data_IF_552551086748
#
_entry.id   IF_552551086748
#
_cell.length_a   1.000
_cell.length_b   1.000
_cell.length_c   1.000
_cell.angle_alpha   90.00
_cell.angle_beta   90.00
_cell.angle_gamma   90.00
#
_symmetry.space_group_name_H-M   'P 1'
#
loop_
_entity.id
_entity.type
_entity.pdbx_description
1 polymer ?
#
# COMPACT_ATOMS: atom_id res chain seq x y z
N UNK A 1 -6.86 -23.76 4.47
CA UNK A 1 -8.18 -23.63 4.08
C UNK A 1 -8.84 -22.04 4.12
N UNK A 2 -8.94 -21.05 5.07
CA UNK A 2 -8.94 -19.87 4.69
C UNK A 2 -8.63 -18.92 3.58
N UNK A 3 -7.19 -18.97 3.07
CA UNK A 3 -6.80 -18.86 2.29
C UNK A 3 -7.38 -19.35 1.22
N UNK A 4 -7.71 -20.25 0.55
CA UNK A 4 -8.23 -20.95 -0.57
C UNK A 4 -9.49 -19.97 -0.81
N UNK A 5 -10.70 -20.17 0.57
CA UNK A 5 -11.71 -19.77 0.47
C UNK A 5 -11.97 -18.03 0.33
N UNK A 6 -10.87 -17.13 0.53
CA UNK A 6 -10.37 -15.58 0.41
C UNK A 6 -10.77 -15.46 -1.05
N UNK A 7 -9.22 -16.12 -1.96
CA UNK A 7 -9.00 -16.26 -3.54
C UNK A 7 -10.67 -16.36 -4.06
N UNK A 8 -11.06 -17.78 -4.04
CA UNK A 8 -11.93 -18.29 -4.45
C UNK A 8 -13.37 -17.09 -4.32
N UNK A 9 -13.70 -16.59 -3.48
CA UNK A 9 -14.81 -15.67 -3.05
C UNK A 9 -13.98 -14.36 -3.65
N UNK A 10 -12.97 -13.67 -3.89
CA UNK A 10 -12.48 -12.46 -4.60
C UNK A 10 -12.55 -13.05 -6.14
N UNK A 11 -12.41 -13.81 -6.71
CA UNK A 11 -12.80 -14.46 -8.06
C UNK A 11 -13.98 -14.62 -8.51
N UNK A 12 -15.23 -15.21 -7.26
CA UNK A 12 -16.31 -14.84 -7.71
C UNK A 12 -16.97 -13.86 -7.66
N UNK A 13 -16.49 -12.85 -6.82
CA UNK A 13 -17.21 -11.38 -6.92
C UNK A 13 -16.86 -10.40 -8.17
N UNK A 14 -15.28 -10.84 -8.56
CA UNK A 14 -15.49 -9.92 -9.70
C UNK A 14 -14.81 -10.83 -10.75
N UNK A 15 -15.10 -11.43 -11.70
CA UNK A 15 -14.57 -12.43 -13.05
C UNK A 15 -13.14 -11.83 -13.24
N UNK A 16 -12.74 -10.61 -13.23
CA UNK A 16 -11.68 -9.89 -14.21
C UNK A 16 -10.60 -9.88 -13.12
N UNK A 17 -10.80 -10.85 -11.76
CA UNK A 17 -9.98 -10.49 -11.01
C UNK A 17 -8.61 -11.75 -10.98
N UNK A 18 -7.42 -11.40 -11.19
CA UNK A 18 -6.27 -12.39 -11.16
C UNK A 18 -5.23 -12.28 -9.94
N UNK A 19 -6.12 -12.27 -8.34
CA UNK A 19 -5.84 -12.98 -7.77
C UNK A 19 -5.71 -14.45 -7.04
N UNK A 20 -4.69 -14.76 -6.27
CA UNK A 20 -4.28 -16.36 -6.81
C UNK A 20 -3.54 -16.18 -5.57
N UNK A 21 -3.17 -16.28 -4.62
CA UNK A 21 -2.60 -16.26 -3.01
C UNK A 21 -2.98 -15.62 -1.80
N UNK A 22 -2.75 -15.59 -0.89
CA UNK A 22 -3.26 -14.75 0.63
C UNK A 22 -1.96 -15.02 1.23
N UNK A 23 -1.49 -13.93 1.67
CA UNK A 23 -0.16 -13.86 2.67
C UNK A 23 -0.63 -12.81 3.86
N UNK A 24 -0.99 -13.99 5.06
CA UNK A 24 -1.25 -13.02 5.96
C UNK A 24 -0.39 -12.38 7.05
N UNK A 25 -0.75 -11.14 7.61
CA UNK A 25 0.26 -10.20 8.66
C UNK A 25 -0.68 -10.09 9.90
N UNK A 26 -0.29 -9.74 10.74
CA UNK A 26 -1.17 -9.24 11.68
C UNK A 26 -1.98 -7.89 12.12
N UNK A 27 -1.40 -6.93 11.21
CA UNK A 27 -1.76 -5.75 11.30
C UNK A 27 -1.36 -5.23 9.61
N UNK A 28 -2.27 -4.06 9.39
CA UNK A 28 -2.68 -3.39 7.97
C UNK A 28 -0.94 -2.69 7.91
N UNK A 29 -0.31 -2.37 8.94
CA UNK A 29 0.92 -1.78 8.47
C UNK A 29 1.95 -3.08 7.92
N UNK A 30 2.20 -4.09 8.55
CA UNK A 30 2.71 -4.92 8.17
C UNK A 30 2.75 -5.81 7.06
N UNK A 31 0.91 -5.86 6.26
CA UNK A 31 0.56 -5.93 5.17
C UNK A 31 0.82 -4.97 3.80
N UNK A 32 1.36 -4.00 4.82
CA UNK A 32 2.11 -2.78 3.53
C UNK A 32 2.97 -2.92 3.37
N UNK A 33 4.07 -3.15 4.31
CA UNK A 33 5.98 -3.36 4.71
C UNK A 33 5.57 -4.42 3.26
N UNK A 34 5.10 -5.78 3.33
CA UNK A 34 5.08 -6.85 2.89
C UNK A 34 4.81 -6.73 1.64
N UNK A 35 3.50 -5.83 1.17
CA UNK A 35 2.71 -5.63 -0.12
C UNK A 35 4.77 -4.85 -0.85
N UNK A 36 4.98 -3.32 -0.25
CA UNK A 36 6.44 -2.97 -0.33
C UNK A 36 7.41 -3.90 -0.96
N UNK A 37 7.93 -4.41 -0.32
CA UNK A 37 8.70 -5.60 -0.13
C UNK A 37 8.89 -6.60 -1.67
N UNK A 38 7.60 -7.01 -1.68
CA UNK A 38 7.26 -8.06 -2.63
C UNK A 38 7.07 -7.05 -4.11
N UNK A 39 6.13 -6.07 -4.43
CA UNK A 39 6.85 -5.51 -5.53
C UNK A 39 7.78 -4.85 -5.78
N UNK A 40 8.97 -4.78 -4.88
CA UNK A 40 10.13 -4.28 -5.38
C UNK A 40 11.14 -5.58 -5.42
N UNK A 41 10.87 -7.07 -5.00
CA UNK A 41 11.51 -7.92 -5.13
C UNK A 41 10.66 -8.11 -6.68
N UNK A 42 9.82 -8.32 -7.17
CA UNK A 42 9.43 -8.44 -8.30
C UNK A 42 10.05 -7.70 -9.40
N UNK A 43 9.76 -6.46 -9.47
CA UNK A 43 9.58 -5.39 -10.36
C UNK A 43 10.86 -5.29 -10.59
N UNK A 44 12.49 -5.14 -9.43
CA UNK A 44 13.76 -4.59 -9.31
C UNK A 44 13.42 -2.96 -9.32
N UNK A 45 12.41 -2.54 -9.42
CA UNK A 45 12.10 -0.71 -9.00
C UNK A 45 12.13 -0.58 -7.75
N UNK A 46 12.86 0.76 -7.31
CA UNK A 46 12.67 1.48 -5.93
C UNK A 46 11.56 2.07 -5.30
N UNK A 47 11.28 2.63 -6.68
CA UNK A 47 10.45 3.84 -6.24
C UNK A 47 8.70 3.43 -6.33
N UNK A 48 8.20 4.25 -5.41
CA UNK A 48 6.76 3.89 -4.80
C UNK A 48 6.09 4.70 -4.92
N UNK A 49 4.88 4.87 -5.51
CA UNK A 49 3.77 6.05 -5.58
C UNK A 49 2.92 6.21 -4.61
N UNK A 50 2.80 7.09 -3.89
CA UNK A 50 1.63 7.41 -3.33
C UNK A 50 1.00 8.59 -3.00
N UNK A 51 -0.72 8.51 -3.15
CA UNK A 51 -1.38 9.63 -2.82
C UNK A 51 -0.92 10.78 -1.81
N UNK A 52 -0.61 12.16 -1.53
CA UNK A 52 -1.55 13.26 -0.33
C UNK A 52 -2.68 12.92 0.42
N UNK A 53 -2.63 12.91 1.60
CA UNK A 53 -3.49 12.40 2.24
C UNK A 53 -4.22 11.03 2.51
N UNK A 54 -3.23 10.22 2.46
CA UNK A 54 -2.98 9.02 2.23
C UNK A 54 -2.87 8.41 3.98
N UNK A 55 -3.20 7.14 3.91
CA UNK A 55 -2.77 6.50 5.00
C UNK A 55 -2.33 5.24 5.11
N UNK A 56 -1.34 5.05 5.51
CA UNK A 56 -0.56 3.15 5.22
C UNK A 56 -0.53 3.00 6.35
N UNK A 57 -0.19 3.03 7.26
CA UNK A 57 0.03 2.58 9.06
C UNK A 57 1.01 3.52 9.72
N UNK A 58 1.78 3.07 10.26
CA UNK A 58 2.12 3.99 11.70
C UNK A 58 3.84 3.36 11.97
N UNK A 59 4.14 2.17 11.51
CA UNK A 59 5.47 1.85 11.67
C UNK A 59 6.36 2.76 10.84
N UNK A 60 7.77 2.33 10.84
CA UNK A 60 8.77 3.53 10.23
C UNK A 60 8.49 2.89 8.59
N UNK A 61 8.20 1.75 8.34
CA UNK A 61 8.21 2.00 6.83
C UNK A 61 6.40 2.28 6.03
N UNK A 62 5.39 2.21 6.49
CA UNK A 62 3.86 2.44 6.58
C UNK A 62 3.84 3.91 6.69
N UNK A 63 4.47 4.50 8.01
CA UNK A 63 4.28 6.31 7.85
C UNK A 63 4.79 6.77 6.96
N UNK A 64 6.00 6.66 6.49
CA UNK A 64 6.37 6.74 5.41
C UNK A 64 5.87 6.75 4.14
N UNK A 65 4.57 5.90 4.16
CA UNK A 65 3.41 5.82 3.03
C UNK A 65 2.51 6.24 3.06
N UNK A 66 2.62 6.92 4.16
CA UNK A 66 1.29 7.92 5.23
C UNK A 66 1.57 9.78 4.05
N UNK A 67 0.47 10.09 3.30
CA UNK A 67 0.57 11.19 2.68
C UNK A 67 -0.04 12.48 3.60
N UNK A 68 -0.07 12.80 4.80
CA UNK A 68 -0.49 13.46 5.91
C UNK A 68 0.82 13.53 6.61
N UNK A 69 0.23 14.94 7.54
CA UNK A 69 1.30 15.40 8.30
C UNK A 69 1.27 14.23 9.44
N UNK A 70 0.85 13.18 10.07
CA UNK A 70 1.36 12.35 10.53
C UNK A 70 2.66 11.80 10.13
N UNK A 71 2.92 12.16 9.52
CA UNK A 71 4.41 11.47 9.12
C UNK A 71 5.39 12.59 9.16
N UNK A 72 5.56 13.32 9.20
CA UNK A 72 6.56 14.60 9.62
C UNK A 72 7.39 14.16 10.98
N UNK A 73 7.20 13.67 11.86
CA UNK A 73 8.11 13.63 13.05
C UNK A 73 8.76 12.26 13.02
N UNK A 74 8.30 11.53 11.93
CA UNK A 74 9.33 10.18 11.45
C UNK A 74 9.77 10.22 10.19
N UNK A 75 10.15 11.48 10.09
CA UNK A 75 11.55 11.83 8.88
C UNK A 75 13.09 12.24 9.76
N UNK A 76 13.69 11.42 9.03
CA UNK A 76 13.67 10.71 7.31
C UNK A 76 13.15 9.37 7.18
N UNK A 77 12.39 9.04 6.76
CA UNK A 77 11.75 8.22 6.17
C UNK A 77 12.49 7.35 5.47
N UNK A 78 11.29 5.64 4.82
CA UNK A 78 12.34 4.81 4.02
C UNK A 78 12.37 5.94 2.32
N UNK A 79 13.56 5.39 1.84
CA UNK A 79 14.00 5.93 0.44
C UNK A 79 13.03 5.29 -0.45
N UNK A 80 13.20 6.14 -1.56
CA UNK A 80 12.20 6.05 -2.81
C UNK A 80 10.61 6.11 -2.99
N UNK A 81 10.33 6.61 -2.09
CA UNK A 81 8.59 7.13 -1.48
C UNK A 81 8.35 8.31 -2.54
N UNK A 82 7.79 8.29 -3.49
CA UNK A 82 7.26 9.29 -4.28
C UNK A 82 5.14 10.06 -4.08
N UNK A 83 5.36 11.13 -3.58
CA UNK A 83 3.85 11.57 -3.52
C UNK A 83 3.09 11.94 -4.96
N UNK A 84 2.04 12.13 -4.96
CA UNK A 84 2.00 12.64 -6.10
C UNK A 84 0.13 13.43 -5.49
N UNK A 85 -0.26 14.38 -6.19
CA UNK A 85 -1.74 14.52 -6.08
C UNK A 85 -3.05 13.23 -6.37
N UNK A 86 -3.70 12.88 -5.36
CA UNK A 86 -4.44 12.23 -5.45
C UNK A 86 -6.39 12.46 -5.88
N UNK A 87 -7.08 11.61 -6.43
CA UNK A 87 -8.21 12.14 -7.38
C UNK A 87 -9.36 13.06 -5.72
N UNK A 88 -9.31 14.02 -5.20
CA UNK A 88 -10.36 14.60 -4.37
C UNK A 88 -10.56 15.83 -5.09
N UNK A 89 -11.97 15.58 -6.28
CA UNK A 89 -12.49 16.78 -7.08
C UNK A 89 -12.64 18.13 -6.11
N UNK A 90 -13.41 17.93 -4.72
CA UNK A 90 -13.58 18.98 -4.46
C UNK A 90 -12.34 20.06 -4.02
N UNK A 91 -11.27 19.73 -4.02
CA UNK A 91 -9.81 20.39 -4.13
C UNK A 91 -8.99 19.53 -4.40
N UNK A 92 -9.30 19.61 -5.79
CA UNK A 92 -7.90 18.88 -6.38
C UNK A 92 -7.13 20.32 -7.42
N UNK A 93 -6.36 20.40 -7.47
CA UNK A 93 -5.52 20.90 -8.62
C UNK A 93 -5.55 20.81 -10.23
N UNK A 94 -6.49 19.47 -10.43
CA UNK A 94 -6.70 19.04 -11.59
C UNK A 94 -8.15 18.72 -11.45
#
# INVERSE_FOLDING_TARGET
EAARLIVEVARNGNPDSNLEMVFFTNGGAEATENAVRMARLHTGRNKVLNHYRSYHGATNGAITLTGDPRRWPSEPGMPGVVKFWGPYPYRSAF
#
